data_IF_449513730226
#
_entry.id   IF_449513730226
#
_cell.length_a   1.000
_cell.length_b   1.000
_cell.length_c   1.000
_cell.angle_alpha   90.00
_cell.angle_beta   90.00
_cell.angle_gamma   90.00
#
_symmetry.space_group_name_H-M   'P 1'
#
loop_
_entity.id
_entity.type
_entity.pdbx_description
1 polymer ?
#
# COMPACT_ATOMS: atom_id res chain seq x y z
N UNK A 1 1.99 -13.71 -3.35
CA UNK A 1 1.30 -14.22 -3.15
C UNK A 1 -0.16 -13.81 -2.97
N UNK A 2 -0.29 -13.10 -1.96
CA UNK A 2 -1.36 -12.25 -1.70
C UNK A 2 -2.51 -12.35 -3.38
N UNK A 3 -1.79 -11.68 -4.17
CA UNK A 3 -2.47 -11.24 -5.16
C UNK A 3 -3.32 -12.49 -6.17
N UNK A 4 -3.02 -13.80 -5.68
CA UNK A 4 -3.53 -15.05 -6.21
C UNK A 4 -4.72 -15.49 -5.24
N UNK A 5 -5.09 -14.66 -4.49
CA UNK A 5 -6.59 -14.51 -3.73
C UNK A 5 -7.41 -14.39 -4.75
N UNK A 6 -7.44 -13.88 -5.80
CA UNK A 6 -8.36 -13.39 -6.78
C UNK A 6 -7.97 -13.83 -8.38
N UNK A 7 -8.57 -14.39 -9.18
CA UNK A 7 -8.33 -14.16 -10.47
C UNK A 7 -6.84 -13.51 -10.99
N UNK A 8 -5.70 -13.73 -11.77
CA UNK A 8 -4.76 -13.02 -12.41
C UNK A 8 -4.39 -13.63 -13.23
N UNK A 9 -3.94 -12.62 -14.61
CA UNK A 9 -3.31 -13.14 -15.46
C UNK A 9 -2.30 -12.97 -15.41
N UNK A 10 -1.53 -14.41 -15.82
CA UNK A 10 0.41 -14.31 -15.21
C UNK A 10 1.61 -13.91 -15.96
N UNK A 11 0.73 -12.95 -16.87
CA UNK A 11 0.95 -11.91 -17.96
C UNK A 11 1.73 -10.50 -16.90
N UNK A 12 0.24 -10.01 -16.65
CA UNK A 12 0.10 -9.24 -16.27
C UNK A 12 0.69 -9.07 -14.30
N UNK A 13 0.41 -10.19 -14.13
CA UNK A 13 0.98 -10.44 -12.88
C UNK A 13 2.59 -10.00 -12.93
N UNK A 14 3.19 -10.58 -13.74
CA UNK A 14 4.60 -10.81 -13.87
C UNK A 14 4.80 -9.23 -14.46
N UNK A 15 4.08 -8.34 -15.17
CA UNK A 15 4.50 -7.18 -15.62
C UNK A 15 4.63 -6.14 -14.38
N UNK A 16 3.22 -6.22 -13.64
CA UNK A 16 2.65 -6.01 -12.49
C UNK A 16 4.14 -5.42 -11.26
N UNK A 17 4.89 -6.86 -11.03
CA UNK A 17 5.37 -6.97 -10.26
C UNK A 17 7.20 -6.23 -10.00
N UNK A 18 7.42 -6.28 -11.66
CA UNK A 18 8.45 -5.31 -11.97
C UNK A 18 7.66 -3.98 -11.97
N UNK A 19 6.62 -3.27 -12.54
CA UNK A 19 6.07 -2.05 -12.44
C UNK A 19 6.14 -1.35 -10.91
N UNK A 20 5.45 -2.25 -10.23
CA UNK A 20 5.47 -2.05 -8.95
C UNK A 20 7.10 -1.05 -7.90
N UNK A 21 7.81 -2.87 -8.21
CA UNK A 21 9.40 -2.44 -8.28
C UNK A 21 9.95 -1.22 -8.59
N UNK A 22 9.71 -0.80 -10.03
CA UNK A 22 10.23 0.27 -10.68
C UNK A 22 9.73 1.46 -9.85
N UNK A 23 8.47 1.62 -9.35
CA UNK A 23 7.62 2.53 -8.53
C UNK A 23 8.15 2.85 -7.46
N UNK A 24 8.53 1.88 -6.71
CA UNK A 24 8.96 2.12 -5.81
C UNK A 24 10.54 3.16 -5.23
N UNK A 25 11.55 2.14 -6.73
CA UNK A 25 12.78 2.95 -6.78
C UNK A 25 12.63 4.41 -7.12
N UNK A 26 11.59 4.06 -8.31
CA UNK A 26 11.54 6.08 -8.72
C UNK A 26 10.71 6.68 -7.66
N UNK A 27 10.23 6.86 -6.53
CA UNK A 27 9.81 7.42 -5.98
C UNK A 27 10.80 7.69 -4.52
N UNK A 28 12.10 6.86 -5.03
CA UNK A 28 13.29 7.06 -4.28
C UNK A 28 13.39 6.25 -2.77
N UNK A 29 13.10 5.45 -3.06
CA UNK A 29 13.24 3.44 -2.10
C UNK A 29 14.61 3.22 -2.45
N UNK A 30 15.33 3.70 -1.63
CA UNK A 30 16.68 2.77 -2.31
C UNK A 30 17.29 1.70 -2.03
N UNK A 31 17.21 0.62 -3.10
CA UNK A 31 17.45 -0.69 -2.92
C UNK A 31 18.63 -1.11 -1.96
N UNK A 32 19.80 -0.08 -2.35
CA UNK A 32 20.84 -0.43 -1.48
C UNK A 32 20.90 -0.73 0.14
N UNK A 33 19.92 0.63 0.93
CA UNK A 33 19.64 1.02 1.86
C UNK A 33 18.13 -0.25 2.28
N UNK A 34 17.30 -0.14 1.69
CA UNK A 34 15.99 -1.20 1.68
C UNK A 34 15.93 -2.46 0.81
N UNK A 35 15.75 -3.66 1.79
CA UNK A 35 15.11 -4.78 1.12
C UNK A 35 13.88 -4.83 0.37
N UNK A 36 14.13 -4.11 -0.81
CA UNK A 36 12.92 -4.81 -1.84
C UNK A 36 13.11 -6.44 -2.73
N UNK A 37 11.44 -6.99 -2.59
CA UNK A 37 11.78 -8.57 -2.87
C UNK A 37 10.08 -8.63 -2.99
N UNK A 38 9.68 -9.53 -3.95
CA UNK A 38 8.51 -10.18 -4.09
C UNK A 38 8.65 -11.44 -3.46
N UNK A 39 7.52 -11.60 -2.63
CA UNK A 39 6.92 -11.63 -1.64
C UNK A 39 7.50 -13.53 -1.57
N UNK A 40 6.97 -13.98 -2.81
CA UNK A 40 7.72 -15.42 -3.36
C UNK A 40 8.90 -15.41 -3.54
N UNK A 41 9.96 -15.09 -3.75
CA UNK A 41 11.08 -15.38 -3.71
C UNK A 41 11.69 -16.09 -1.97
N UNK A 42 10.73 -15.87 -1.24
CA UNK A 42 11.36 -16.53 0.69
C UNK A 42 9.86 -17.30 1.02
N UNK A 43 10.56 -19.06 0.68
CA UNK A 43 9.29 -19.74 1.14
C UNK A 43 8.78 -19.99 2.74
N UNK A 44 9.95 -18.70 3.65
CA UNK A 44 10.17 -18.58 4.75
C UNK A 44 8.47 -18.65 5.44
N UNK A 45 8.06 -17.42 4.14
CA UNK A 45 6.55 -16.67 4.35
C UNK A 45 5.01 -17.56 4.14
N UNK A 46 5.63 -19.00 3.28
CA UNK A 46 4.48 -19.62 3.40
C UNK A 46 4.59 -20.75 4.29
N UNK A 47 6.16 -21.46 4.92
CA UNK A 47 6.24 -22.38 5.89
C UNK A 47 6.03 -21.38 7.19
N UNK A 48 5.91 -20.46 7.40
CA UNK A 48 5.31 -19.62 8.45
C UNK A 48 4.25 -19.83 9.23
N UNK A 49 3.20 -19.04 7.90
CA UNK A 49 2.08 -19.01 7.60
C UNK A 49 1.49 -20.07 8.20
N UNK A 50 1.48 -21.35 7.72
CA UNK A 50 0.97 -22.69 8.17
C UNK A 50 1.30 -22.95 9.17
N UNK A 51 2.69 -23.01 10.20
CA UNK A 51 2.27 -22.82 11.42
C UNK A 51 1.93 -22.35 12.18
N UNK A 52 1.45 -21.16 11.80
CA UNK A 52 0.85 -19.86 12.77
C UNK A 52 -0.95 -19.81 12.09
N UNK A 53 -1.21 -20.60 11.06
CA UNK A 53 -2.56 -21.32 10.93
C UNK A 53 -3.03 -21.87 11.86
N UNK A 54 -1.75 -23.00 12.41
CA UNK A 54 -2.68 -24.21 13.44
C UNK A 54 -2.78 -23.44 14.86
N UNK A 55 -2.07 -22.38 15.01
CA UNK A 55 -2.47 -21.21 16.47
C UNK A 55 -3.22 -20.13 16.22
N UNK A 56 -4.25 -20.57 15.11
CA UNK A 56 -5.22 -19.22 14.70
C UNK A 56 -6.56 -19.67 14.47
N UNK A 57 -7.19 -19.21 15.69
CA UNK A 57 -9.22 -20.23 15.49
C UNK A 57 -10.07 -19.57 14.37
N UNK A 58 -10.53 -20.22 14.07
CA UNK A 58 -11.62 -20.07 12.66
C UNK A 58 -12.13 -19.06 13.05
N UNK A 59 -12.75 -18.73 14.21
CA UNK A 59 -13.81 -18.07 15.26
C UNK A 59 -12.54 -16.43 14.76
N UNK A 60 -11.28 -16.40 14.48
CA UNK A 60 -10.78 -15.24 14.46
C UNK A 60 -10.62 -14.62 12.72
N UNK A 61 -10.85 -15.14 12.05
CA UNK A 61 -10.95 -15.07 10.27
C UNK A 61 -12.48 -14.75 10.35
N UNK A 62 -13.43 -15.61 10.87
CA UNK A 62 -14.74 -15.56 10.44
C UNK A 62 -15.27 -13.74 10.98
N UNK A 63 -14.46 -13.45 11.51
CA UNK A 63 -14.55 -11.78 11.69
C UNK A 63 -14.24 -10.69 11.12
N UNK A 64 -13.46 -10.97 10.26
CA UNK A 64 -12.48 -10.48 9.12
C UNK A 64 -13.50 -9.71 8.35
N UNK A 65 -13.81 -8.41 8.40
CA UNK A 65 -14.51 -7.92 7.52
C UNK A 65 -14.16 -7.14 6.00
N UNK A 66 -13.32 -8.01 5.85
CA UNK A 66 -12.42 -7.80 4.13
C UNK A 66 -13.14 -8.89 3.61
N UNK A 67 -12.93 -10.43 4.38
CA UNK A 67 -13.25 -11.56 3.98
C UNK A 67 -14.90 -11.63 3.41
N UNK A 68 -15.65 -10.56 4.35
CA UNK A 68 -17.44 -10.56 4.26
C UNK A 68 -17.54 -9.97 3.29
N UNK A 69 -16.50 -8.60 2.95
CA UNK A 69 -17.09 -7.70 1.52
C UNK A 69 -16.43 -8.64 0.32
N UNK A 70 -15.05 -9.19 0.42
CA UNK A 70 -14.66 -9.61 -1.09
C UNK A 70 -15.32 -11.13 -1.51
N UNK A 71 -15.68 -11.58 -0.21
CA UNK A 71 -16.74 -12.78 -0.95
C UNK A 71 -17.93 -13.06 -0.94
N UNK A 72 -18.77 -11.36 -0.51
CA UNK A 72 -20.10 -11.17 -0.94
C UNK A 72 -21.34 -12.00 -0.52
N UNK A 73 -21.71 -12.44 -1.13
CA UNK A 73 -23.11 -13.09 -1.43
C UNK A 73 -22.91 -14.67 -1.01
N UNK A 74 -21.76 -15.57 -2.28
CA UNK A 74 -21.48 -16.53 -2.10
C UNK A 74 -19.60 -17.25 -1.49
N UNK A 75 -20.06 -16.95 -0.06
CA UNK A 75 -19.14 -17.26 0.60
C UNK A 75 -18.52 -18.40 0.81
N UNK A 76 -19.46 -19.31 0.39
CA UNK A 76 -19.17 -20.95 0.17
C UNK A 76 -18.20 -21.32 -0.89
N UNK A 77 -18.34 -20.15 -2.00
CA UNK A 77 -17.29 -20.34 -3.33
C UNK A 77 -16.24 -19.57 -3.51
N UNK A 78 -15.88 -18.96 -2.45
CA UNK A 78 -14.48 -18.08 -1.90
C UNK A 78 -13.44 -19.55 -2.01
N UNK A 79 -12.53 -18.97 -2.61
CA UNK A 79 -11.05 -20.11 -2.23
C UNK A 79 -10.89 -19.32 -0.95
N UNK A 80 -9.86 -20.72 -0.50
CA UNK A 80 -9.02 -20.84 0.66
C UNK A 80 -8.58 -19.39 0.86
N UNK A 81 -7.28 -19.47 0.26
CA UNK A 81 -6.45 -18.35 0.11
C UNK A 81 -7.46 -16.48 0.55
N UNK A 82 -8.43 -16.65 0.27
CA UNK A 82 -9.01 -15.48 0.38
C UNK A 82 -9.78 -15.47 2.35
N UNK A 83 -9.85 -16.55 2.57
CA UNK A 83 -10.16 -16.58 4.31
C UNK A 83 -8.62 -16.42 4.85
N UNK A 84 -8.03 -17.17 4.72
CA UNK A 84 -6.66 -17.09 5.25
C UNK A 84 -5.12 -16.30 4.95
N UNK A 85 -5.51 -15.58 4.07
CA UNK A 85 -4.08 -14.68 3.85
C UNK A 85 -4.31 -13.98 4.93
N UNK A 86 -5.02 -13.41 5.65
CA UNK A 86 -5.22 -12.19 7.21
C UNK A 86 -3.21 -12.69 8.16
N UNK A 87 -4.14 -14.53 7.80
CA UNK A 87 -2.86 -15.64 8.54
C UNK A 87 -1.21 -14.98 7.96
N UNK A 88 -1.30 -15.37 6.20
CA UNK A 88 -0.28 -15.28 5.10
C UNK A 88 0.34 -13.79 5.95
N UNK A 89 -0.18 -12.61 5.85
CA UNK A 89 0.21 -11.56 6.50
C UNK A 89 0.50 -11.39 7.28
N UNK A 90 0.21 -12.16 8.60
CA UNK A 90 1.14 -12.18 9.99
C UNK A 90 2.42 -12.86 9.34
N UNK A 91 2.20 -13.90 8.57
CA UNK A 91 3.49 -14.28 8.63
C UNK A 91 5.05 -13.32 7.71
N UNK A 92 4.13 -12.39 7.02
CA UNK A 92 5.05 -11.83 6.02
C UNK A 92 5.53 -10.62 7.23
N UNK A 93 4.79 -10.30 8.35
CA UNK A 93 5.75 -9.25 9.25
C UNK A 93 6.29 -9.89 10.23
N UNK A 94 6.02 -11.10 10.82
CA UNK A 94 6.68 -11.93 11.89
C UNK A 94 7.82 -12.76 11.41
N UNK A 95 8.08 -13.27 10.06
CA UNK A 95 9.50 -13.87 9.48
C UNK A 95 10.73 -12.68 9.72
N UNK A 96 10.28 -11.40 9.78
CA UNK A 96 11.37 -10.76 9.85
C UNK A 96 11.48 -9.69 11.45
N UNK A 97 10.69 -10.55 12.68
CA UNK A 97 10.70 -9.52 13.40
C UNK A 97 10.25 -8.12 13.76
N UNK A 98 9.30 -7.52 12.40
CA UNK A 98 8.88 -6.17 12.69
C UNK A 98 8.31 -5.92 13.73
N UNK A 99 8.50 -5.05 14.33
CA UNK A 99 8.17 -4.09 15.92
C UNK A 99 7.32 -2.70 15.13
N UNK A 100 7.28 -2.45 13.43
CA UNK A 100 6.67 -1.32 13.21
C UNK A 100 6.18 -1.86 11.81
N UNK A 101 4.53 -1.32 11.67
CA UNK A 101 4.31 -2.00 10.15
C UNK A 101 3.09 -0.81 9.79
N UNK A 102 3.55 0.47 8.67
CA UNK A 102 2.61 1.19 7.77
C UNK A 102 1.25 0.32 7.60
N UNK A 103 0.07 0.64 7.86
CA UNK A 103 -1.01 0.00 7.68
C UNK A 103 -1.84 1.08 7.37
N UNK A 104 -2.84 1.53 5.97
CA UNK A 104 -3.91 1.61 5.95
C UNK A 104 -4.90 1.45 7.28
N UNK A 105 -6.48 2.37 7.35
CA UNK A 105 -7.29 2.08 8.18
C UNK A 105 -7.59 0.80 8.01
N UNK A 106 -8.18 0.53 6.71
CA UNK A 106 -8.89 -0.87 6.42
C UNK A 106 -7.80 -2.00 6.55
N UNK A 107 -6.57 -1.71 7.12
CA UNK A 107 -5.68 -3.23 7.02
C UNK A 107 -5.59 -3.09 8.30
N UNK A 108 -5.68 -1.80 9.19
CA UNK A 108 -5.51 -2.22 10.84
C UNK A 108 -6.39 -3.53 11.43
N UNK A 109 -7.09 -4.59 11.29
CA UNK A 109 -8.08 -5.53 12.04
C UNK A 109 -6.99 -6.47 11.30
N UNK A 110 -5.94 -6.23 10.21
CA UNK A 110 -5.10 -7.72 10.22
C UNK A 110 -3.98 -7.47 10.39
N UNK A 111 -3.90 -5.98 11.02
CA UNK A 111 -2.37 -6.32 12.34
C UNK A 111 -2.50 -6.14 13.47
N UNK A 112 -3.83 -5.94 14.18
CA UNK A 112 -4.55 -6.63 15.34
C UNK A 112 -4.43 -7.96 14.67
N UNK A 113 -5.00 -8.69 14.06
CA UNK A 113 -4.48 -10.40 14.14
C UNK A 113 -3.44 -10.94 14.28
N UNK A 114 -2.10 -9.79 13.30
CA UNK A 114 -0.80 -10.38 13.46
C UNK A 114 -0.36 -9.93 14.83
N UNK A 115 -1.03 -9.20 15.61
CA UNK A 115 -0.39 -8.90 17.27
C UNK A 115 -1.32 -10.21 17.91
N UNK A 116 -2.18 -10.50 18.00
CA UNK A 116 -3.04 -12.04 18.54
C UNK A 116 -2.29 -12.87 17.99
N UNK A 117 -1.73 -12.98 17.18
CA UNK A 117 -1.32 -14.58 16.70
C UNK A 117 0.04 -14.74 17.03
N UNK A 118 0.89 -13.53 17.00
CA UNK A 118 2.30 -13.42 18.00
C UNK A 118 2.04 -13.42 19.70
N UNK A 119 1.25 -12.99 20.04
CA UNK A 119 1.34 -13.34 21.46
C UNK A 119 0.40 -14.49 21.97
N UNK A 120 -0.49 -15.22 20.77
CA UNK A 120 -0.76 -16.86 20.96
C UNK A 120 0.10 -17.89 20.91
N UNK A 121 1.12 -17.30 19.80
CA UNK A 121 2.46 -18.37 19.63
C UNK A 121 3.40 -18.08 20.76
N UNK A 122 3.74 -16.48 21.62
CA UNK A 122 4.46 -16.83 22.68
C UNK A 122 4.07 -17.32 23.80
N UNK A 123 2.29 -17.28 24.47
CA UNK A 123 1.89 -17.73 25.40
C UNK A 123 2.05 -19.54 24.94
N UNK A 124 1.72 -19.68 23.95
CA UNK A 124 1.14 -21.46 23.57
C UNK A 124 3.15 -22.11 24.08
N UNK A 125 3.86 -21.46 23.37
CA UNK A 125 5.41 -21.94 23.88
C UNK A 125 6.04 -21.46 25.23
N UNK A 126 5.42 -20.63 25.92
CA UNK A 126 6.52 -20.10 27.07
C UNK A 126 7.50 -19.23 26.72
N UNK A 127 7.28 -18.85 25.52
CA UNK A 127 8.53 -17.93 25.12
C UNK A 127 8.13 -16.33 24.95
N UNK A 128 9.48 -15.18 24.77
CA UNK A 128 8.98 -14.21 24.28
C UNK A 128 9.97 -14.29 22.89
N UNK A 129 9.19 -14.81 21.88
CA UNK A 129 9.74 -14.90 20.60
C UNK A 129 9.54 -14.03 19.41
N UNK A 130 8.30 -13.55 19.49
CA UNK A 130 7.51 -12.81 18.13
C UNK A 130 7.28 -11.49 19.08
N UNK A 131 8.11 -10.31 18.11
CA UNK A 131 7.64 -8.69 19.02
C UNK A 131 5.69 -8.93 18.46
N UNK A 132 5.34 -8.26 19.18
CA UNK A 132 3.93 -7.82 18.81
C UNK A 132 3.72 -6.14 17.92
N UNK A 133 3.77 -6.00 16.57
CA UNK A 133 4.33 -5.47 15.98
C UNK A 133 3.01 -3.76 16.18
N UNK A 134 3.54 -2.87 16.26
CA UNK A 134 2.97 -1.55 16.07
C UNK A 134 2.08 -0.88 14.89
N UNK A 135 1.31 -0.35 14.68
CA UNK A 135 0.74 -0.07 13.89
C UNK A 135 1.50 1.44 13.77
N UNK A 136 2.19 1.93 12.37
CA UNK A 136 2.45 2.70 12.22
C UNK A 136 1.89 3.51 11.40
N UNK A 137 1.32 4.72 12.06
CA UNK A 137 0.82 5.96 11.14
C UNK A 137 0.97 7.01 11.29
N UNK A 138 1.68 7.15 9.92
CA UNK A 138 2.13 8.63 9.23
C UNK A 138 1.30 9.13 9.05
N UNK A 139 1.25 10.26 10.08
CA UNK A 139 -0.03 11.27 9.95
C UNK A 139 -0.28 11.62 8.30
N UNK A 140 -1.72 11.89 8.47
CA UNK A 140 -2.78 11.75 7.46
C UNK A 140 -2.30 11.66 6.18
N UNK A 141 -1.43 10.19 5.99
CA UNK A 141 -1.27 10.26 4.74
C UNK A 141 -2.21 10.29 4.22
N UNK A 142 -2.00 11.83 2.90
CA UNK A 142 -3.50 12.53 1.97
C UNK A 142 -4.66 11.20 1.94
N UNK A 143 -5.20 10.99 2.20
CA UNK A 143 -5.85 10.11 1.27
C UNK A 143 -7.08 10.96 -0.14
N UNK A 144 -6.22 10.57 -0.67
CA UNK A 144 -6.21 11.25 -1.99
C UNK A 144 -7.71 10.80 -2.59
N UNK A 145 -8.68 11.76 -2.87
CA UNK A 145 -9.94 11.65 -3.51
C UNK A 145 -9.97 11.43 -5.15
N UNK A 146 -11.05 10.68 -5.35
CA UNK A 146 -11.16 10.77 -6.98
C UNK A 146 -11.39 12.67 -7.82
N UNK A 147 -10.40 12.70 -8.72
CA UNK A 147 -10.48 13.95 -8.96
C UNK A 147 -12.02 14.26 -9.91
N UNK A 148 -13.11 13.19 -9.44
CA UNK A 148 -14.43 13.68 -10.45
C UNK A 148 -15.39 13.67 -9.20
N UNK A 149 -14.79 12.86 -8.10
CA UNK A 149 -16.06 12.59 -7.03
C UNK A 149 -14.96 13.14 -5.89
N UNK A 150 -15.25 14.27 -4.83
CA UNK A 150 -14.07 14.67 -4.24
C UNK A 150 -14.59 13.54 -2.67
N UNK A 151 -15.81 12.77 -2.72
CA UNK A 151 -16.46 12.10 -1.45
C UNK A 151 -16.23 10.61 -1.87
N UNK A 152 -15.31 10.08 -3.13
CA UNK A 152 -15.11 8.79 -3.20
C UNK A 152 -13.50 8.32 -2.89
N UNK A 153 -13.02 7.59 -2.50
CA UNK A 153 -10.96 7.34 -2.76
C UNK A 153 -10.88 7.58 -4.02
N UNK A 154 -10.32 7.90 -4.62
CA UNK A 154 -8.87 7.24 -5.77
C UNK A 154 -8.41 6.22 -5.74
N UNK A 155 -9.17 5.57 -6.93
CA UNK A 155 -9.35 4.02 -7.72
C UNK A 155 -8.63 3.94 -8.65
N UNK A 156 -7.84 2.93 -8.54
CA UNK A 156 -7.63 2.07 -10.16
C UNK A 156 -8.74 1.50 -10.90
N UNK A 157 -9.24 1.27 -10.47
CA UNK A 157 -10.33 -0.08 -10.82
C UNK A 157 -11.90 1.07 -12.07
N UNK A 158 -11.40 2.76 -10.96
CA UNK A 158 -13.14 3.22 -11.51
C UNK A 158 -12.53 3.31 -12.93
N UNK A 159 -13.77 2.86 -13.46
CA UNK A 159 -14.46 3.10 -15.18
C UNK A 159 -13.56 4.76 -15.94
N UNK A 160 -13.61 5.77 -15.45
CA UNK A 160 -13.63 7.04 -15.61
C UNK A 160 -11.97 6.91 -15.46
N UNK A 161 -10.64 7.40 -15.87
CA UNK A 161 -9.38 7.84 -15.86
C UNK A 161 -9.34 8.82 -15.92
N UNK A 162 -9.91 9.87 -16.03
CA UNK A 162 -10.37 11.46 -15.35
C UNK A 162 -10.36 11.35 -14.20
N UNK A 163 -11.18 10.19 -13.38
CA UNK A 163 -11.00 10.04 -11.86
C UNK A 163 -9.67 10.50 -11.28
N UNK A 164 -9.03 9.62 -11.73
CA UNK A 164 -7.58 9.73 -11.34
C UNK A 164 -5.93 9.61 -11.74
N UNK A 165 -5.00 9.87 -11.42
CA UNK A 165 -3.58 10.24 -12.05
C UNK A 165 -2.60 9.15 -11.99
N UNK A 166 -2.50 8.61 -12.50
CA UNK A 166 -1.38 7.56 -12.67
C UNK A 166 0.23 7.80 -12.77
N UNK A 167 0.89 7.20 -11.92
CA UNK A 167 2.38 7.14 -12.13
C UNK A 167 3.11 7.20 -13.06
N UNK A 168 2.88 6.56 -13.85
CA UNK A 168 2.76 6.72 -15.72
C UNK A 168 2.62 7.31 -16.81
N UNK A 169 1.26 8.39 -16.18
CA UNK A 169 0.79 9.85 -16.77
C UNK A 169 1.96 10.69 -17.00
N UNK A 170 1.96 10.61 -18.72
CA UNK A 170 2.64 12.07 -19.57
C UNK A 170 2.66 13.65 -18.61
N UNK A 171 3.25 14.35 -19.15
CA UNK A 171 2.98 16.09 -18.74
C UNK A 171 1.81 16.30 -19.13
N UNK A 172 1.16 16.55 -20.03
CA UNK A 172 0.18 16.60 -20.61
C UNK A 172 -1.61 15.79 -20.11
N UNK A 173 -1.25 14.18 -20.12
CA UNK A 173 -2.40 13.40 -19.13
C UNK A 173 -2.25 14.02 -17.61
N UNK A 174 -1.36 14.44 -17.14
CA UNK A 174 -1.69 15.15 -15.52
C UNK A 174 -1.95 16.75 -15.92
N UNK A 175 -1.71 17.21 -16.96
CA UNK A 175 -1.93 18.79 -16.83
C UNK A 175 -3.52 18.57 -17.06
N UNK A 176 -3.94 17.52 -18.18
CA UNK A 176 -5.33 17.31 -18.39
C UNK A 176 -6.45 17.32 -17.29
N UNK A 177 -6.23 15.94 -16.63
CA UNK A 177 -6.66 15.05 -15.79
C UNK A 177 -7.26 16.81 -14.53
N UNK A 178 -6.25 17.29 -14.25
CA UNK A 178 -6.41 18.17 -12.74
C UNK A 178 -7.26 19.61 -13.67
N UNK A 179 -6.70 20.12 -15.01
CA UNK A 179 -7.63 20.63 -15.50
C UNK A 179 -9.11 20.89 -15.42
N UNK A 180 -9.41 19.29 -15.80
CA UNK A 180 -11.02 18.18 -16.10
C UNK A 180 -11.15 17.61 -14.62
N UNK A 181 -10.69 18.12 -13.49
CA UNK A 181 -10.90 17.93 -12.14
C UNK A 181 -12.05 18.35 -11.85
N UNK A 182 -13.50 17.69 -11.05
CA UNK A 182 -14.75 18.64 -11.12
C UNK A 182 -13.98 19.46 -9.55
N UNK A 183 -14.90 20.72 -9.96
CA UNK A 183 -14.97 21.91 -8.47
C UNK A 183 -16.09 22.72 -8.78
N UNK A 184 -16.36 22.90 -7.36
CA UNK A 184 -17.67 23.76 -7.94
C UNK A 184 -17.53 25.58 -8.47
N UNK A 185 -18.25 26.30 -8.40
CA UNK A 185 -17.84 27.10 -8.89
C UNK A 185 -17.58 28.81 -8.39
N UNK A 186 -17.90 28.38 -7.18
CA UNK A 186 -17.33 29.87 -5.89
C UNK A 186 -15.70 29.50 -5.99
N UNK A 187 -14.98 31.06 -6.11
CA UNK A 187 -14.02 30.70 -5.20
C UNK A 187 -13.53 30.11 -4.25
N UNK A 188 -11.81 29.93 -4.10
CA UNK A 188 -11.14 28.94 -2.87
C UNK A 188 -11.40 29.60 -1.70
N UNK A 189 -12.03 28.44 -0.99
CA UNK A 189 -12.30 29.29 0.40
C UNK A 189 -11.65 30.11 1.34
N UNK A 190 -11.79 30.61 2.31
CA UNK A 190 -10.37 31.64 3.16
C UNK A 190 -9.67 30.50 3.74
N UNK A 191 -10.56 29.53 5.08
CA UNK A 191 -10.34 29.03 5.82
C UNK A 191 -10.54 27.47 5.70
N UNK A 192 -9.82 26.66 6.69
CA UNK A 192 -10.18 25.17 6.20
C UNK A 192 -11.38 24.77 6.83
N UNK A 193 -11.95 25.59 7.63
CA UNK A 193 -13.37 24.59 8.09
C UNK A 193 -14.44 25.30 7.36
N UNK A 194 -14.49 26.04 5.84
CA UNK A 194 -15.08 25.79 4.99
C UNK A 194 -14.81 25.00 3.72
N UNK A 195 -13.59 24.64 3.96
CA UNK A 195 -13.01 23.48 2.70
C UNK A 195 -13.78 21.77 2.89
N UNK A 196 -14.43 22.04 4.59
CA UNK A 196 -14.71 20.65 4.94
C UNK A 196 -16.38 20.06 4.33
N UNK A 197 -16.82 21.33 3.97
CA UNK A 197 -17.99 21.11 3.09
C UNK A 197 -17.83 21.31 1.46
N UNK A 198 -16.60 21.18 1.10
CA UNK A 198 -16.27 21.52 -0.23
C UNK A 198 -15.34 20.48 -0.58
N UNK A 199 -15.48 19.03 -0.38
CA UNK A 199 -15.19 17.52 -1.05
C UNK A 199 -13.99 18.01 -1.64
N UNK A 200 -14.67 18.88 -2.86
CA UNK A 200 -13.89 18.32 -4.51
C UNK A 200 -12.35 19.37 -3.60
N UNK A 201 -12.90 20.23 -3.57
CA UNK A 201 -11.91 21.99 -2.95
C UNK A 201 -10.57 21.57 -2.55
N UNK A 202 -11.70 20.77 -0.84
CA UNK A 202 -10.22 20.16 0.03
C UNK A 202 -9.45 18.95 -0.23
N UNK A 203 -10.16 18.22 -1.69
CA UNK A 203 -8.80 17.30 -2.42
C UNK A 203 -7.74 17.75 -2.96
N UNK A 204 -8.24 19.22 -3.60
CA UNK A 204 -7.06 19.49 -4.94
C UNK A 204 -6.13 20.63 -3.97
N UNK A 205 -6.80 20.71 -2.81
CA UNK A 205 -5.63 21.79 -2.04
C UNK A 205 -4.62 20.90 -0.73
N UNK A 206 -5.35 19.75 -0.38
CA UNK A 206 -4.93 18.44 -0.01
C UNK A 206 -3.24 17.56 -1.08
N UNK A 207 -4.04 17.24 -2.30
CA UNK A 207 -3.20 17.28 -3.47
C UNK A 207 -1.87 18.20 -3.25
N UNK A 208 -2.21 19.52 -3.54
CA UNK A 208 -1.02 20.55 -3.62
C UNK A 208 -0.33 20.75 -2.42
N UNK A 209 -0.34 20.98 -1.22
CA UNK A 209 -0.12 20.48 -0.02
C UNK A 209 1.23 19.42 -0.41
N UNK A 210 0.69 18.40 -0.54
CA UNK A 210 1.34 17.43 -0.56
C UNK A 210 2.93 17.29 -1.95
N UNK A 211 2.29 17.84 -2.84
CA UNK A 211 3.46 17.77 -3.56
C UNK A 211 4.19 19.07 -3.35
N UNK A 212 3.90 20.00 -2.57
CA UNK A 212 5.03 21.57 -2.23
C UNK A 212 5.53 21.08 -1.03
N UNK A 213 5.22 19.76 -0.19
CA UNK A 213 5.85 20.01 1.18
C UNK A 213 5.00 21.24 2.20
N UNK A 214 4.23 21.74 1.25
CA UNK A 214 3.52 23.13 2.13
C UNK A 214 2.51 22.54 3.49
N UNK A 215 1.98 22.89 4.55
CA UNK A 215 0.97 22.68 5.18
C UNK A 215 -0.36 22.78 4.51
N UNK A 216 -1.85 22.28 4.44
CA UNK A 216 -2.75 22.59 4.08
C UNK A 216 -3.15 23.84 4.53
N UNK A 217 -3.03 24.75 5.37
CA UNK A 217 -3.27 26.35 5.62
C UNK A 217 -2.08 26.87 4.97
N UNK A 218 -1.56 26.54 4.64
CA UNK A 218 -0.44 27.44 3.83
C UNK A 218 -0.61 27.05 2.23
N UNK A 219 -1.06 26.13 1.94
CA UNK A 219 -1.37 26.20 0.34
C UNK A 219 -2.48 26.78 0.01
N UNK A 220 -3.63 26.78 1.60
CA UNK A 220 -5.00 27.60 1.20
C UNK A 220 -4.53 28.82 1.35
N UNK A 221 -4.15 29.14 2.22
CA UNK A 221 -3.70 30.89 2.25
C UNK A 221 -3.08 31.48 1.03
N UNK A 222 -2.37 30.75 0.33
CA UNK A 222 -1.77 31.06 -1.23
C UNK A 222 -3.12 31.35 -2.60
N UNK A 223 -4.21 30.46 -1.74
CA UNK A 223 -4.55 30.46 -3.38
C UNK A 223 -6.42 30.95 -2.81
N UNK A 224 -6.30 31.56 -1.61
CA UNK A 224 -7.32 32.06 -0.61
C UNK A 224 -8.46 33.11 -1.87
N UNK A 225 -10.01 33.07 -2.02
CA UNK A 225 -10.04 34.06 -2.88
C UNK A 225 -9.95 33.83 -4.68
N UNK A 226 -9.21 33.13 -5.02
CA UNK A 226 -8.75 32.97 -6.29
C UNK A 226 -9.92 31.89 -6.94
N UNK A 227 -9.87 31.98 -8.09
CA UNK A 227 -10.73 31.00 -9.01
C UNK A 227 -10.25 30.27 -9.40
N UNK A 228 -10.73 28.46 -9.45
CA UNK A 228 -9.81 27.06 -9.48
C UNK A 228 -9.24 26.95 -10.56
N UNK A 229 -9.37 28.13 -12.04
CA UNK A 229 -8.72 28.38 -13.54
C UNK A 229 -7.18 28.07 -12.26
N UNK A 230 -7.27 29.33 -12.25
CA UNK A 230 -5.53 29.97 -11.40
C UNK A 230 -5.05 29.20 -10.97
N UNK A 231 -5.41 28.32 -9.89
CA UNK A 231 -4.88 26.84 -8.88
C UNK A 231 -4.83 25.81 -9.56
N UNK A 232 -5.81 25.31 -10.37
CA UNK A 232 -5.48 24.24 -11.30
C UNK A 232 -4.19 24.29 -12.26
N UNK A 233 -3.62 25.36 -12.67
CA UNK A 233 -2.40 25.87 -13.40
C UNK A 233 -1.39 25.63 -12.57
N UNK A 234 -1.34 25.88 -11.46
CA UNK A 234 -0.21 25.93 -10.26
C UNK A 234 -0.54 24.39 -9.69
N UNK A 235 -1.42 23.72 -9.78
CA UNK A 235 -1.49 22.86 -9.14
C UNK A 235 -0.97 21.39 -10.56
N UNK A 236 -1.24 21.74 -11.55
CA UNK A 236 -0.40 20.84 -12.96
C UNK A 236 0.90 21.37 -13.25
N UNK A 237 1.21 22.41 -12.67
CA UNK A 237 2.96 22.54 -12.47
C UNK A 237 3.36 21.81 -12.01
N UNK A 238 3.35 21.58 -10.44
CA UNK A 238 3.97 20.67 -9.62
C UNK A 238 3.37 19.33 -9.37
N UNK A 239 2.38 19.33 -9.83
CA UNK A 239 2.78 17.75 -10.13
C UNK A 239 3.05 17.25 -11.61
N UNK A 240 3.05 17.41 -12.36
CA UNK A 240 3.63 17.33 -13.82
C UNK A 240 5.80 17.51 -13.23
N UNK A 241 5.91 18.44 -12.48
CA UNK A 241 6.98 18.62 -11.28
C UNK A 241 7.28 17.31 -10.71
N UNK A 242 6.72 17.13 -9.99
CA UNK A 242 6.79 16.08 -9.15
C UNK A 242 7.08 14.48 -9.65
N UNK A 243 5.73 13.99 -10.41
CA UNK A 243 5.10 13.17 -10.62
C UNK A 243 5.80 12.55 -12.20
N UNK A 244 5.88 13.58 -12.93
CA UNK A 244 6.59 13.18 -14.29
C UNK A 244 8.28 12.97 -13.93
N UNK A 245 8.95 13.66 -12.85
CA UNK A 245 9.85 13.02 -12.29
C UNK A 245 10.32 11.29 -12.26
N UNK A 246 9.45 11.07 -11.47
CA UNK A 246 8.61 9.69 -10.76
C UNK A 246 8.51 9.22 -12.01
N UNK A 247 7.56 9.14 -13.05
CA UNK A 247 7.24 8.50 -14.23
C UNK A 247 8.09 8.17 -15.20
N UNK A 248 9.22 9.24 -15.82
CA UNK A 248 10.74 9.16 -16.63
C UNK A 248 11.44 8.01 -16.08
N UNK A 249 11.73 8.07 -14.54
CA UNK A 249 12.70 7.01 -13.95
C UNK A 249 11.99 5.82 -14.05
N UNK A 250 10.34 5.59 -13.63
CA UNK A 250 9.76 3.99 -13.90
C UNK A 250 9.99 3.64 -15.68
N UNK A 251 10.02 4.78 -16.12
CA UNK A 251 9.78 4.40 -17.54
C UNK A 251 11.59 4.02 -18.01
N UNK A 252 12.15 4.59 -17.18
CA UNK A 252 13.80 4.09 -17.69
C UNK A 252 14.16 2.85 -16.99
N UNK A 253 13.32 2.72 -16.05
CA UNK A 253 13.69 1.30 -14.85
C UNK A 253 12.86 0.09 -15.80
N UNK A 254 11.70 0.29 -16.14
CA UNK A 254 10.82 -0.60 -16.93
C UNK A 254 11.55 -1.21 -18.43
N UNK A 255 12.64 -0.22 -18.96
CA UNK A 255 12.89 -0.28 -20.38
C UNK A 255 14.46 -1.25 -19.80
N UNK A 256 15.03 -1.15 -18.74
CA UNK A 256 15.88 -2.37 -18.50
C UNK A 256 15.42 -3.09 -17.26
N UNK A 257 14.59 -4.12 -17.37
CA UNK A 257 13.87 -5.87 -16.75
C UNK A 257 14.99 -6.39 -16.31
N UNK A 258 16.59 -6.33 -16.56
CA UNK A 258 17.17 -7.40 -16.11
C UNK A 258 17.64 -6.49 -14.95
N UNK A 259 18.15 -5.00 -14.86
CA UNK A 259 18.06 -4.52 -13.41
C UNK A 259 17.05 -4.89 -12.38
N UNK A 260 15.73 -4.56 -12.45
CA UNK A 260 14.62 -4.81 -12.13
C UNK A 260 14.95 -6.13 -11.15
N UNK A 261 14.62 -7.27 -12.09
CA UNK A 261 15.03 -8.54 -12.02
C UNK A 261 16.71 -8.77 -11.10
N UNK A 262 17.44 -8.13 -11.00
CA UNK A 262 18.53 -7.80 -10.67
C UNK A 262 18.68 -7.56 -9.03
N UNK A 263 17.50 -6.06 -8.53
CA UNK A 263 16.97 -5.99 -7.83
C UNK A 263 16.14 -6.94 -6.73
N UNK A 264 15.15 -7.54 -7.11
CA UNK A 264 14.27 -8.28 -6.78
C UNK A 264 15.85 -9.47 -6.04
N UNK A 265 16.01 -10.17 -6.53
CA UNK A 265 16.85 -11.16 -6.73
C UNK A 265 17.86 -11.30 -5.29
N UNK A 266 18.41 -9.69 -5.35
CA UNK A 266 19.38 -9.36 -4.15
C UNK A 266 18.41 -8.59 -2.99
N UNK A 267 17.60 -8.11 -3.06
CA UNK A 267 16.60 -8.30 -2.17
C UNK A 267 16.00 -9.55 -1.23
N UNK A 268 15.51 -10.59 -2.23
CA UNK A 268 14.89 -12.08 -1.80
C UNK A 268 16.41 -12.77 -1.11
N UNK A 269 17.42 -12.31 -1.63
CA UNK A 269 18.65 -13.13 -0.27
C UNK A 269 18.48 -12.22 0.36
N UNK A 270 18.69 -11.01 0.74
CA UNK A 270 18.54 -10.09 1.43
C UNK A 270 17.74 -10.59 3.04
N UNK A 271 16.67 -10.91 2.45
CA UNK A 271 15.09 -10.87 3.09
C UNK A 271 15.31 -12.43 3.34
N UNK A 272 15.61 -13.43 3.00
CA UNK A 272 15.70 -15.26 3.11
C UNK A 272 16.84 -14.96 3.97
N UNK A 273 17.47 -14.47 4.08
CA UNK A 273 18.91 -14.23 5.00
C UNK A 273 18.68 -14.06 6.76
N UNK A 274 17.20 -13.09 6.49
CA UNK A 274 16.21 -12.82 7.79
C UNK A 274 15.21 -13.75 8.67
N UNK A 275 14.54 -13.85 7.36
CA UNK A 275 13.99 -14.81 7.76
C UNK A 275 13.83 -16.40 7.96
N UNK A 276 14.39 -16.77 7.50
CA UNK A 276 15.08 -18.18 7.39
C UNK A 276 15.28 -18.73 8.99
N UNK A 277 16.50 -17.91 9.29
CA UNK A 277 16.43 -18.05 11.09
C UNK A 277 15.56 -17.85 12.00
N UNK A 278 14.91 -17.02 11.63
CA UNK A 278 13.41 -17.02 12.04
C UNK A 278 12.68 -18.18 12.23
N UNK A 279 12.50 -18.59 11.12
CA UNK A 279 11.72 -19.68 10.74
C UNK A 279 11.88 -21.24 11.32
N UNK A 280 13.26 -21.37 11.23
CA UNK A 280 14.36 -22.06 11.87
C UNK A 280 14.03 -22.23 13.56
N UNK A 281 13.77 -21.25 14.40
CA UNK A 281 13.52 -21.17 16.14
C UNK A 281 12.18 -21.34 15.86
N UNK A 282 11.54 -20.80 15.30
CA UNK A 282 9.93 -21.12 15.12
C UNK A 282 9.26 -22.10 15.42
N UNK A 283 9.90 -22.87 14.30
CA UNK A 283 10.17 -24.35 14.00
C UNK A 283 10.37 -25.59 15.25
N UNK A 284 11.49 -25.14 15.77
CA UNK A 284 12.57 -25.65 17.24
C UNK A 284 11.01 -25.52 18.12
N UNK A 285 11.45 -24.14 18.20
CA UNK A 285 10.13 -24.15 19.47
C UNK A 285 8.89 -24.72 18.89
N UNK A 286 8.20 -24.97 18.05
CA UNK A 286 6.89 -25.71 17.62
C UNK A 286 7.31 -27.60 17.54
N UNK A 287 8.97 -27.43 18.12
CA UNK A 287 9.05 -28.98 18.18
C UNK A 287 9.15 -29.97 16.86
N UNK A 288 9.41 -28.73 15.77
CA UNK A 288 9.43 -29.82 14.48
C UNK A 288 10.90 -30.37 14.46
N UNK A 289 10.99 -31.62 14.40
CA UNK A 289 12.69 -32.35 14.48
C UNK A 289 13.44 -31.52 12.91
N UNK A 290 14.57 -31.88 13.14
CA UNK A 290 15.57 -31.39 11.68
C UNK A 290 16.73 -32.33 12.44
N UNK A 291 16.66 -33.60 11.65
CA UNK A 291 17.95 -34.66 11.90
C UNK A 291 18.84 -33.81 11.00
#
# INVERSE_FOLDING_TARGET
LHALTLPQDPGELRAATREVTAAYIAAGIDPERCTIFNQSMVSAHVELAWLLACLTPLGWLNRMTQFKEKAGKNREMAGLGLYAYPVLMAADILAYKATHVPVGQDQKQHLELARDIAGAFNRRYERDFFPLPEPQIFGSATRVMSLRDGTKKMSKSDSSDYSRINMTDDADAIALKIRRAKTDPEPLSQTLAELERRPEADNLIGIYAALSGLSREQALARFAGRNFSYFKEALSEIAVEVLGRIGREMSRLMADPGYIDGVLRRGGKRASAIAYPVLREAQAISGLLRP
#
